data_IF_276863510943
#
_entry.id   IF_276863510943
#
_cell.length_a   1.000
_cell.length_b   1.000
_cell.length_c   1.000
_cell.angle_alpha   90.00
_cell.angle_beta   90.00
_cell.angle_gamma   90.00
#
_symmetry.space_group_name_H-M   'P 1'
#
loop_
_entity.id
_entity.type
_entity.pdbx_description
1 polymer ?
#
# COMPACT_ATOMS: atom_id res chain seq x y z
N UNK A 1 16.05 52.14 32.76
CA UNK A 1 16.91 51.74 31.46
C UNK A 1 17.56 50.21 31.92
N UNK A 2 17.45 49.92 31.14
CA UNK A 2 17.88 48.05 30.99
C UNK A 2 17.20 46.92 31.07
N UNK A 3 16.71 45.86 30.41
CA UNK A 3 16.00 45.06 30.04
C UNK A 3 16.55 43.85 30.62
N UNK A 4 15.74 42.68 31.12
CA UNK A 4 16.00 41.34 31.14
C UNK A 4 15.14 40.66 30.88
N UNK A 5 14.91 39.52 29.69
CA UNK A 5 14.17 38.19 29.43
C UNK A 5 14.02 37.74 30.62
N UNK A 6 12.67 36.91 30.72
CA UNK A 6 12.96 35.93 31.80
C UNK A 6 12.14 34.51 30.79
N UNK A 7 11.81 33.43 30.12
CA UNK A 7 11.56 32.55 30.13
C UNK A 7 10.37 32.05 30.68
N UNK A 8 9.19 31.64 29.80
CA UNK A 8 8.07 31.23 30.54
C UNK A 8 8.55 29.33 30.51
N UNK A 9 8.31 28.63 31.47
CA UNK A 9 8.01 27.06 31.02
C UNK A 9 6.72 27.17 31.49
N UNK A 10 6.04 26.50 29.99
CA UNK A 10 4.49 26.04 29.89
C UNK A 10 4.50 24.31 30.50
N UNK A 11 4.41 24.19 31.56
CA UNK A 11 4.02 22.98 32.09
C UNK A 11 2.29 23.13 32.15
N UNK A 12 2.01 22.74 31.63
CA UNK A 12 0.46 22.50 31.31
C UNK A 12 -0.06 20.68 32.41
N UNK A 13 -0.40 21.04 33.40
CA UNK A 13 -0.68 20.31 34.40
C UNK A 13 -2.25 19.65 33.91
N UNK A 14 -2.18 18.54 33.74
CA UNK A 14 -3.36 17.46 33.50
C UNK A 14 -4.08 17.48 34.65
N UNK A 15 -5.37 18.68 34.33
CA UNK A 15 -6.68 18.29 35.21
C UNK A 15 -8.00 18.07 34.41
N UNK A 16 -8.26 16.81 34.61
CA UNK A 16 -9.61 16.52 34.19
C UNK A 16 -10.75 16.83 33.64
N UNK A 17 -10.92 16.78 32.37
CA UNK A 17 -12.23 16.80 31.84
C UNK A 17 -12.54 15.36 31.03
N UNK A 18 -13.34 14.98 31.11
CA UNK A 18 -13.68 13.53 30.94
C UNK A 18 -14.72 13.93 29.04
N UNK A 19 -14.04 14.18 28.40
CA UNK A 19 -14.95 14.84 27.27
C UNK A 19 -14.98 13.48 25.98
N UNK A 20 -15.98 12.69 26.50
CA UNK A 20 -15.92 11.25 25.16
C UNK A 20 -16.22 11.73 23.98
N UNK A 21 -14.91 11.73 23.78
CA UNK A 21 -15.10 12.29 22.28
C UNK A 21 -15.73 11.05 21.00
N UNK A 22 -16.89 11.44 20.57
CA UNK A 22 -17.73 10.18 20.01
C UNK A 22 -16.81 10.65 18.71
N UNK A 23 -16.00 10.15 17.95
CA UNK A 23 -15.62 10.09 16.89
C UNK A 23 -16.80 8.84 16.14
N UNK A 24 -17.80 9.83 15.31
CA UNK A 24 -17.85 8.80 14.33
C UNK A 24 -17.24 8.91 12.96
N UNK A 25 -16.35 8.23 13.02
CA UNK A 25 -15.54 7.78 11.84
C UNK A 25 -16.14 8.44 10.70
N UNK A 26 -15.50 9.59 10.24
CA UNK A 26 -15.68 10.03 9.13
C UNK A 26 -15.92 8.71 7.87
N UNK A 27 -17.04 8.64 7.44
CA UNK A 27 -16.99 7.91 6.21
C UNK A 27 -15.33 8.06 4.88
N UNK A 28 -14.84 7.16 4.83
CA UNK A 28 -13.92 7.08 4.00
C UNK A 28 -14.23 7.37 2.45
N UNK A 29 -13.64 8.30 2.01
CA UNK A 29 -13.78 8.64 0.29
C UNK A 29 -13.66 7.79 -0.45
N UNK A 30 -12.77 6.72 -0.01
CA UNK A 30 -11.71 6.13 -0.90
C UNK A 30 -9.93 6.10 -0.08
N UNK A 31 -9.07 5.87 -1.07
CA UNK A 31 -7.68 5.15 -0.60
C UNK A 31 -6.85 5.80 -1.93
N UNK A 32 -6.32 6.68 -1.24
CA UNK A 32 -4.92 7.25 -2.12
C UNK A 32 -3.91 6.52 -1.76
N UNK A 33 -3.12 5.77 -2.84
CA UNK A 33 -1.87 5.03 -3.21
C UNK A 33 -0.67 5.81 -3.97
N UNK A 34 0.38 6.37 -3.22
CA UNK A 34 1.32 6.99 -3.36
C UNK A 34 2.53 6.07 -4.47
N UNK A 35 2.65 6.85 -5.34
CA UNK A 35 3.24 6.58 -6.87
C UNK A 35 4.82 5.44 -5.84
N UNK A 36 5.73 4.97 -7.46
CA UNK A 36 6.53 4.56 -6.96
C UNK A 36 8.03 5.92 -6.81
N UNK A 37 7.82 6.95 -6.00
CA UNK A 37 8.81 7.80 -5.80
C UNK A 37 8.92 7.84 -4.18
N UNK A 38 10.82 8.61 -4.37
CA UNK A 38 10.90 8.47 -2.85
C UNK A 38 10.19 9.13 -1.50
N UNK A 39 9.34 10.22 -2.08
CA UNK A 39 8.88 10.45 -1.38
C UNK A 39 7.61 11.33 -1.93
N UNK A 40 6.51 11.09 -1.42
CA UNK A 40 5.24 11.81 -1.92
C UNK A 40 5.08 12.97 -0.99
N UNK A 41 5.16 14.59 -1.46
CA UNK A 41 4.95 15.43 -0.70
C UNK A 41 3.04 15.44 -0.19
N UNK A 42 3.27 15.92 1.15
CA UNK A 42 2.20 16.59 1.83
C UNK A 42 1.60 18.53 1.81
N UNK A 43 0.80 18.62 1.77
CA UNK A 43 0.36 20.13 1.76
C UNK A 43 -0.61 20.56 2.63
N UNK A 44 -1.00 21.71 3.14
CA UNK A 44 -1.94 22.12 3.82
C UNK A 44 -3.37 22.51 2.99
N UNK A 45 -4.73 22.62 3.61
CA UNK A 45 -5.58 22.63 2.96
C UNK A 45 -5.37 23.94 2.16
N UNK A 46 -4.62 25.21 2.30
CA UNK A 46 -4.56 26.09 1.25
C UNK A 46 -3.58 25.80 0.30
N UNK A 47 -2.93 24.46 -0.17
CA UNK A 47 -1.98 24.08 -0.78
C UNK A 47 -0.64 24.39 -0.77
N UNK A 48 -0.71 24.66 0.53
CA UNK A 48 1.15 25.02 0.92
C UNK A 48 1.99 23.67 1.40
N UNK A 49 3.04 23.38 0.67
CA UNK A 49 3.78 22.30 1.06
C UNK A 49 4.61 21.99 2.06
N UNK A 50 4.00 20.83 3.03
CA UNK A 50 4.60 20.79 4.25
C UNK A 50 6.06 20.05 3.92
N UNK A 51 6.94 20.61 4.53
CA UNK A 51 8.52 20.18 3.92
C UNK A 51 9.30 19.24 5.00
N UNK A 52 8.63 19.36 5.89
CA UNK A 52 9.24 18.61 7.16
C UNK A 52 8.76 16.92 7.33
N UNK A 53 8.16 16.51 6.04
CA UNK A 53 7.02 14.96 6.15
C UNK A 53 6.88 15.19 4.78
N UNK A 54 6.83 13.58 4.12
CA UNK A 54 6.14 12.98 3.42
C UNK A 54 5.70 11.63 3.21
N UNK A 55 5.08 10.86 2.33
CA UNK A 55 4.37 9.84 2.48
C UNK A 55 4.91 8.94 1.63
N UNK A 56 5.50 8.29 1.97
CA UNK A 56 6.52 6.64 1.33
C UNK A 56 6.01 6.20 -0.06
N UNK A 57 6.91 5.30 -0.74
CA UNK A 57 6.45 5.03 -2.21
C UNK A 57 5.41 3.90 -1.85
N UNK A 58 4.80 3.56 -2.63
CA UNK A 58 3.83 2.34 -2.86
C UNK A 58 2.87 2.28 -1.35
N UNK A 59 2.42 3.22 -0.58
CA UNK A 59 1.68 3.14 0.66
C UNK A 59 0.12 3.88 0.55
N UNK A 60 -0.68 3.47 1.04
CA UNK A 60 -2.23 3.58 1.22
C UNK A 60 -2.64 4.43 2.11
N UNK A 61 -3.03 5.26 1.84
CA UNK A 61 -3.51 6.57 2.65
C UNK A 61 -5.48 6.42 2.60
N UNK A 62 -6.15 6.08 3.60
CA UNK A 62 -7.37 6.09 3.76
C UNK A 62 -7.74 7.86 3.55
N UNK A 63 -8.38 7.90 2.54
CA UNK A 63 -8.68 9.74 2.42
C UNK A 63 -10.35 9.90 3.16
N UNK A 64 -9.67 10.86 3.76
CA UNK A 64 -11.09 11.25 5.22
C UNK A 64 -12.36 11.99 3.85
N UNK A 65 -11.42 13.53 3.25
CA UNK A 65 -11.98 14.00 2.06
C UNK A 65 -11.34 14.51 0.95
N UNK A 66 -12.23 14.81 -0.02
CA UNK A 66 -11.52 15.69 -1.12
C UNK A 66 -12.06 16.91 -1.29
N UNK A 67 -11.24 17.67 -1.70
CA UNK A 67 -10.44 19.16 -1.50
C UNK A 67 -9.96 19.46 -2.82
N UNK A 68 -10.66 20.69 -3.65
CA UNK A 68 -10.00 21.44 -4.62
C UNK A 68 -9.19 22.95 -4.14
N UNK A 69 -7.84 23.21 -4.02
CA UNK A 69 -7.36 24.24 -4.29
C UNK A 69 -6.26 24.19 -5.13
N UNK A 70 -6.83 25.71 -6.06
CA UNK A 70 -5.74 26.26 -7.12
C UNK A 70 -6.53 25.44 -7.69
N UNK A 71 -7.39 24.85 -8.53
CA UNK A 71 -7.96 24.02 -9.53
C UNK A 71 -7.19 22.59 -9.32
N UNK A 72 -6.29 22.06 -8.65
CA UNK A 72 -5.91 21.16 -8.25
C UNK A 72 -6.77 19.98 -7.00
N UNK A 73 -6.74 18.81 -7.44
CA UNK A 73 -7.73 18.00 -6.36
C UNK A 73 -6.76 17.60 -5.74
N UNK A 74 -7.24 17.06 -4.19
CA UNK A 74 -6.26 17.01 -3.23
C UNK A 74 -6.83 16.14 -2.22
N UNK A 75 -6.31 14.63 -2.05
CA UNK A 75 -6.63 13.47 -1.17
C UNK A 75 -6.49 14.17 0.67
N UNK A 76 -7.02 14.26 1.36
CA UNK A 76 -6.93 14.59 3.14
C UNK A 76 -6.06 12.90 3.57
N UNK A 77 -5.31 12.75 3.94
CA UNK A 77 -4.54 11.92 4.61
C UNK A 77 -4.01 11.51 5.92
N UNK A 78 -4.73 12.78 6.38
CA UNK A 78 -4.23 13.25 7.84
C UNK A 78 -4.88 14.87 7.99
N UNK A 79 -4.94 14.95 9.72
CA UNK A 79 -5.66 16.20 9.83
C UNK A 79 -4.63 17.33 9.67
N UNK A 80 -5.60 18.11 8.87
CA UNK A 80 -4.61 19.58 7.56
C UNK A 80 -3.59 19.21 6.58
N UNK A 81 -3.57 17.65 6.58
CA UNK A 81 -2.95 17.14 5.42
C UNK A 81 -3.21 16.20 4.52
N UNK A 82 -2.76 16.60 2.90
CA UNK A 82 -3.40 16.25 1.81
C UNK A 82 -2.14 16.26 0.79
N UNK A 83 -3.07 15.48 0.14
CA UNK A 83 -1.50 14.93 -1.28
C UNK A 83 -2.30 15.34 -2.68
N UNK A 84 -1.63 15.17 -3.72
CA UNK A 84 -2.05 15.97 -4.84
C UNK A 84 -2.59 14.70 -5.63
N UNK A 85 -4.12 14.68 -6.46
CA UNK A 85 -4.68 13.64 -7.05
C UNK A 85 -3.45 13.35 -7.79
N UNK A 86 -2.49 14.39 -8.81
CA UNK A 86 -1.25 14.03 -9.58
C UNK A 86 -0.42 13.38 -9.08
N UNK A 87 -0.42 12.77 -8.12
CA UNK A 87 1.20 12.19 -7.17
C UNK A 87 0.73 10.74 -6.74
N UNK A 88 -0.68 10.60 -7.13
CA UNK A 88 -1.50 8.98 -6.20
C UNK A 88 -2.41 8.41 -7.52
N UNK A 89 -2.63 7.19 -7.29
CA UNK A 89 -3.91 6.62 -7.67
C UNK A 89 -4.41 6.76 -6.68
N UNK A 90 -5.99 7.19 -7.02
CA UNK A 90 -7.10 7.42 -6.26
C UNK A 90 -8.03 6.13 -6.52
N UNK A 91 -8.41 5.30 -5.45
CA UNK A 91 -9.65 4.49 -5.32
C UNK A 91 -10.98 5.18 -4.72
N UNK A 92 -12.03 5.32 -5.12
CA UNK A 92 -13.28 5.79 -4.55
C UNK A 92 -13.94 4.48 -3.74
N UNK A 93 -14.50 5.36 -2.76
CA UNK A 93 -15.32 3.99 -2.08
C UNK A 93 -16.88 5.01 -2.44
N UNK A 94 -17.10 5.13 -3.24
CA UNK A 94 -18.32 5.74 -3.92
C UNK A 94 -19.02 4.07 -4.52
N UNK A 95 -19.80 3.51 -3.55
CA UNK A 95 -20.11 2.14 -4.16
C UNK A 95 -20.86 2.08 -5.62
N UNK A 96 -20.38 2.39 -6.55
CA UNK A 96 -21.39 2.45 -7.94
C UNK A 96 -20.23 2.07 -9.17
N UNK A 97 -18.96 1.53 -8.58
CA UNK A 97 -18.01 1.13 -9.95
C UNK A 97 -18.11 -0.81 -9.18
N UNK A 98 -19.17 -1.51 -9.73
CA UNK A 98 -19.10 -2.95 -9.02
C UNK A 98 -17.81 -3.74 -9.91
N UNK A 99 -17.01 -3.27 -10.56
CA UNK A 99 -16.05 -3.85 -11.44
C UNK A 99 -17.09 -4.67 -12.44
N UNK A 100 -17.98 -4.05 -12.91
CA UNK A 100 -18.74 -4.93 -13.43
C UNK A 100 -18.40 -5.07 -15.45
N UNK A 101 -17.75 -6.32 -14.81
CA UNK A 101 -17.40 -6.73 -16.63
C UNK A 101 -15.45 -6.44 -16.99
N UNK A 102 -15.11 -6.29 -15.50
CA UNK A 102 -13.80 -6.12 -15.05
C UNK A 102 -13.09 -7.45 -15.43
N UNK A 103 -12.13 -8.43 -15.97
CA UNK A 103 -11.73 -9.55 -16.23
C UNK A 103 -10.17 -9.08 -16.56
N UNK A 104 -9.54 -9.92 -15.68
CA UNK A 104 -8.14 -10.54 -15.54
C UNK A 104 -7.43 -11.20 -16.37
N UNK A 105 -6.20 -11.25 -17.17
CA UNK A 105 -5.99 -12.27 -17.41
C UNK A 105 -4.40 -12.48 -17.41
N UNK A 106 -3.36 -13.64 -18.14
CA UNK A 106 -1.97 -13.42 -17.86
C UNK A 106 -1.30 -13.48 -18.86
N UNK A 107 -0.22 -12.50 -18.97
CA UNK A 107 0.11 -12.36 -20.18
C UNK A 107 1.47 -13.12 -20.70
N UNK A 108 2.15 -14.08 -19.96
CA UNK A 108 2.72 -14.82 -20.31
C UNK A 108 2.97 -16.17 -20.02
N UNK A 109 2.08 -16.80 -18.63
CA UNK A 109 2.07 -17.85 -18.37
C UNK A 109 1.07 -18.03 -17.10
N UNK A 110 0.77 -18.76 -17.00
CA UNK A 110 0.13 -19.54 -15.47
C UNK A 110 0.03 -19.08 -14.77
N UNK A 111 -0.91 -18.06 -13.37
CA UNK A 111 -0.68 -17.14 -12.61
C UNK A 111 -1.35 -18.16 -11.36
N UNK A 112 -0.71 -17.91 -10.47
CA UNK A 112 -1.02 -18.71 -9.11
C UNK A 112 -2.47 -18.14 -8.78
N UNK A 113 -3.75 -19.08 -8.19
CA UNK A 113 -4.60 -18.69 -7.26
C UNK A 113 -4.44 -18.83 -5.96
N UNK A 114 -4.59 -18.04 -5.05
CA UNK A 114 -4.08 -17.80 -3.80
C UNK A 114 -5.63 -17.63 -3.35
N UNK A 115 -6.06 -18.55 -2.18
CA UNK A 115 -7.23 -18.52 -1.60
C UNK A 115 -7.00 -18.27 0.24
N UNK A 116 -8.28 -17.39 0.12
CA UNK A 116 -7.87 -16.39 1.07
C UNK A 116 -8.48 -16.98 2.75
N UNK A 117 -9.08 -18.30 2.49
CA UNK A 117 -9.43 -19.45 3.41
C UNK A 117 -7.93 -19.86 4.32
N UNK A 118 -7.09 -20.36 3.16
CA UNK A 118 -6.21 -21.37 3.12
C UNK A 118 -5.01 -20.44 3.38
N UNK A 119 -4.59 -18.98 2.52
CA UNK A 119 -3.65 -18.38 2.85
C UNK A 119 -3.02 -19.03 1.94
N UNK A 120 -2.74 -19.73 1.20
CA UNK A 120 -2.16 -20.50 0.03
C UNK A 120 -2.25 -20.65 -1.28
N UNK A 121 -1.32 -21.78 -2.11
CA UNK A 121 -2.24 -21.09 -3.86
C UNK A 121 -3.44 -22.41 -3.68
N UNK A 122 -4.12 -22.06 -4.39
CA UNK A 122 -5.17 -22.92 -4.89
C UNK A 122 -5.75 -23.17 -6.47
N UNK A 123 -4.77 -23.61 -7.18
CA UNK A 123 -4.52 -23.63 -8.48
C UNK A 123 -4.23 -22.71 -9.38
N UNK A 124 -4.46 -22.69 -10.41
CA UNK A 124 -3.80 -21.09 -11.70
C UNK A 124 -4.85 -20.94 -12.49
N UNK A 125 -4.90 -19.76 -13.11
CA UNK A 125 -5.48 -19.14 -13.70
C UNK A 125 -4.66 -19.49 -15.27
N UNK A 126 -5.62 -19.73 -16.53
CA UNK A 126 -4.76 -20.10 -17.73
C UNK A 126 -3.86 -18.84 -18.44
N UNK A 127 -3.13 -19.25 -18.76
CA UNK A 127 -2.36 -18.22 -20.14
C UNK A 127 -4.02 -17.83 -20.88
N UNK A 128 -3.57 -16.43 -21.13
CA UNK A 128 -4.74 -15.52 -21.94
C UNK A 128 -5.68 -15.83 -21.95
N UNK A 129 -6.63 -16.90 -20.94
CA UNK A 129 -7.90 -16.68 -20.78
C UNK A 129 -8.48 -15.80 -19.49
N UNK A 130 -9.32 -14.66 -20.02
CA UNK A 130 -9.86 -13.67 -19.35
C UNK A 130 -10.87 -15.09 -18.06
N UNK A 131 -10.57 -14.41 -16.79
CA UNK A 131 -11.43 -14.82 -15.91
C UNK A 131 -12.05 -13.27 -15.22
N UNK A 132 -13.49 -13.42 -15.00
CA UNK A 132 -14.03 -12.20 -14.53
C UNK A 132 -13.35 -11.76 -13.16
N UNK A 133 -13.52 -10.61 -12.34
CA UNK A 133 -13.55 -9.91 -11.27
C UNK A 133 -14.47 -9.85 -10.47
N UNK A 134 -14.83 -10.39 -9.62
CA UNK A 134 -15.99 -9.50 -8.62
C UNK A 134 -15.41 -8.91 -7.93
N UNK A 135 -14.62 -8.78 -7.04
CA UNK A 135 -13.69 -8.08 -6.02
C UNK A 135 -12.57 -7.65 -6.56
N UNK A 136 -12.05 -6.36 -6.16
CA UNK A 136 -10.87 -6.03 -6.29
C UNK A 136 -9.78 -5.15 -4.60
N UNK A 137 -9.09 -6.20 -4.46
CA UNK A 137 -8.79 -5.09 -2.57
C UNK A 137 -7.45 -5.10 -3.15
N UNK A 138 -6.78 -3.72 -1.96
CA UNK A 138 -5.61 -3.46 -1.71
C UNK A 138 -5.28 -3.48 -0.77
N UNK A 139 -4.09 -3.80 -0.35
CA UNK A 139 -3.21 -3.72 1.34
C UNK A 139 -2.56 -2.23 1.71
N UNK A 140 -2.28 -1.97 2.92
CA UNK A 140 -1.78 -1.28 3.43
C UNK A 140 -0.25 -0.77 2.68
N UNK A 141 0.66 -2.08 1.93
CA UNK A 141 1.64 -1.83 1.19
C UNK A 141 1.73 -1.77 -0.51
N UNK A 142 0.35 -1.46 -0.55
CA UNK A 142 -0.01 -1.32 -2.04
C UNK A 142 -0.50 -2.30 -2.73
N UNK A 143 -0.52 -3.65 -2.97
CA UNK A 143 -0.69 -4.77 -3.45
C UNK A 143 -2.14 -5.05 -3.40
N UNK A 144 -2.60 -5.05 -4.74
CA UNK A 144 -3.77 -5.34 -5.26
C UNK A 144 -4.05 -6.62 -5.67
N UNK A 145 -5.24 -7.18 -5.33
CA UNK A 145 -5.22 -8.50 -5.49
C UNK A 145 -7.12 -8.85 -6.15
N UNK A 146 -7.06 -9.40 -7.13
CA UNK A 146 -8.31 -9.43 -7.84
C UNK A 146 -8.77 -10.76 -7.53
N UNK A 147 -10.15 -10.93 -7.32
CA UNK A 147 -10.86 -12.18 -7.14
C UNK A 147 -11.36 -12.47 -8.17
N UNK A 148 -11.15 -13.51 -8.17
CA UNK A 148 -11.55 -14.57 -9.68
C UNK A 148 -12.36 -15.83 -9.59
N UNK A 149 -12.31 -16.18 -7.88
CA UNK A 149 -13.68 -17.53 -7.79
C UNK A 149 -13.92 -17.15 -6.08
N UNK A 150 -14.88 -17.73 -5.52
CA UNK A 150 -15.39 -17.61 -4.41
C UNK A 150 -14.12 -17.12 -3.42
N UNK A 151 -13.31 -17.59 -3.30
CA UNK A 151 -12.03 -18.11 -2.44
C UNK A 151 -10.94 -17.73 -3.04
N UNK A 152 -10.88 -17.25 -4.65
CA UNK A 152 -9.59 -17.84 -4.75
C UNK A 152 -9.09 -16.07 -5.26
N UNK A 153 -8.04 -15.49 -5.39
CA UNK A 153 -7.54 -13.99 -5.67
C UNK A 153 -6.29 -14.01 -6.65
N UNK A 154 -6.17 -13.39 -7.46
CA UNK A 154 -4.47 -13.34 -8.13
C UNK A 154 -3.83 -11.83 -7.65
N UNK A 155 -2.85 -11.90 -7.90
CA UNK A 155 -2.03 -10.49 -7.25
C UNK A 155 -1.61 -9.56 -8.61
N UNK A 156 -1.75 -8.50 -9.03
CA UNK A 156 -1.81 -7.33 -9.51
C UNK A 156 -0.11 -7.07 -10.26
N UNK A 157 0.42 -7.36 -10.93
CA UNK A 157 1.35 -7.69 -11.80
C UNK A 157 1.52 -9.23 -12.17
N UNK A 158 1.06 -9.75 -11.62
CA UNK A 158 1.08 -11.48 -12.46
C UNK A 158 -0.49 -10.85 -13.35
N UNK A 159 -0.94 -10.08 -13.51
CA UNK A 159 -2.38 -10.36 -14.14
C UNK A 159 -2.38 -8.68 -14.68
N UNK A 160 -3.05 -8.65 -15.90
CA UNK A 160 -3.22 -7.83 -16.92
C UNK A 160 -4.76 -7.44 -16.62
N UNK A 161 -5.53 -6.81 -16.02
CA UNK A 161 -7.05 -5.74 -15.77
C UNK A 161 -7.19 -5.32 -17.39
N UNK A 162 -8.33 -5.44 -17.64
CA UNK A 162 -8.74 -5.41 -19.11
C UNK A 162 -8.97 -3.69 -19.36
N UNK A 163 -9.55 -3.24 -18.19
CA UNK A 163 -9.41 -1.97 -17.72
C UNK A 163 -8.86 -1.46 -16.07
N UNK A 164 -8.90 -0.10 -15.70
CA UNK A 164 -8.60 0.50 -14.47
C UNK A 164 -9.32 -0.30 -13.82
N UNK A 165 -9.70 -1.13 -12.64
CA UNK A 165 -10.65 -1.71 -11.64
C UNK A 165 -11.66 -0.10 -10.85
N UNK A 166 -12.44 -0.16 -10.69
CA UNK A 166 -13.57 0.85 -10.58
C UNK A 166 -13.49 0.65 -9.17
N UNK A 167 -14.14 -0.01 -8.40
CA UNK A 167 -14.12 -0.32 -6.81
C UNK A 167 -12.60 -1.31 -6.49
N UNK A 168 -12.22 -0.43 -5.90
CA UNK A 168 -10.82 -1.42 -5.24
C UNK A 168 -10.94 -1.13 -3.63
N UNK A 169 -11.34 -2.29 -2.87
CA UNK A 169 -11.31 -2.43 -1.67
C UNK A 169 -9.98 -2.31 -0.55
N UNK A 170 -10.30 -1.53 0.69
CA UNK A 170 -8.82 -1.27 1.76
C UNK A 170 -8.98 -2.42 2.53
N UNK A 171 -8.28 -3.02 2.44
CA UNK A 171 -8.34 -4.26 4.04
C UNK A 171 -6.28 -4.58 4.12
N UNK A 172 -6.28 -3.23 5.38
CA UNK A 172 -4.70 -3.53 5.75
C UNK A 172 -4.05 -5.08 5.83
N UNK A 173 -4.55 -5.83 6.04
CA UNK A 173 -4.25 -6.74 7.02
C UNK A 173 -4.45 -8.10 5.62
N UNK A 174 -5.15 -7.66 4.59
CA UNK A 174 -5.36 -8.31 3.15
C UNK A 174 -3.87 -9.34 2.52
N UNK A 175 -3.64 -10.87 2.89
CA UNK A 175 -2.41 -11.51 2.59
C UNK A 175 -3.18 -12.80 2.75
N UNK A 176 -3.86 -13.07 1.20
CA UNK A 176 -3.86 -15.04 0.97
C UNK A 176 -2.67 -15.33 0.53
N UNK A 177 -1.49 -14.67 0.64
CA UNK A 177 -0.62 -15.53 0.76
C UNK A 177 0.68 -16.19 1.55
N UNK A 178 -0.10 -15.58 2.66
CA UNK A 178 1.08 -16.09 4.38
C UNK A 178 1.50 -17.22 4.26
N UNK A 179 0.81 -17.91 3.44
CA UNK A 179 1.07 -19.29 4.01
C UNK A 179 2.11 -20.03 2.41
N UNK A 180 2.09 -19.03 1.31
CA UNK A 180 2.55 -19.62 0.47
C UNK A 180 4.20 -19.68 0.50
N UNK A 181 4.95 -18.64 1.24
CA UNK A 181 6.33 -18.91 1.68
C UNK A 181 6.42 -18.01 3.03
N UNK A 182 7.40 -18.38 3.77
CA UNK A 182 7.29 -18.08 4.98
C UNK A 182 8.31 -16.88 4.76
N UNK A 183 8.18 -15.87 6.03
CA UNK A 183 9.00 -14.34 5.49
C UNK A 183 10.25 -14.79 6.27
N UNK A 184 10.39 -15.60 6.65
CA UNK A 184 12.19 -15.85 7.08
C UNK A 184 12.82 -16.63 6.26
N UNK A 185 12.03 -17.17 5.22
CA UNK A 185 12.66 -17.75 4.41
C UNK A 185 13.36 -16.84 3.49
N UNK A 186 12.60 -16.06 2.74
CA UNK A 186 12.84 -14.64 2.36
C UNK A 186 13.70 -14.25 2.74
N UNK A 187 13.89 -13.74 3.63
CA UNK A 187 14.61 -13.26 4.54
C UNK A 187 16.54 -13.46 4.25
N UNK A 188 16.20 -14.75 5.10
CA UNK A 188 17.33 -15.79 4.76
C UNK A 188 18.10 -15.67 3.05
N UNK A 189 17.36 -15.70 2.03
CA UNK A 189 17.73 -15.48 0.78
C UNK A 189 18.53 -14.25 0.78
N UNK A 190 17.96 -13.49 1.65
CA UNK A 190 18.08 -12.15 0.76
C UNK A 190 19.62 -11.93 2.00
N UNK A 191 20.19 -12.45 3.07
CA UNK A 191 20.58 -12.25 3.86
C UNK A 191 22.43 -13.42 3.22
N UNK A 192 21.53 -14.13 2.63
CA UNK A 192 22.67 -14.74 1.47
C UNK A 192 23.51 -13.97 0.24
N UNK A 193 22.50 -13.17 -0.08
CA UNK A 193 23.13 -11.63 -0.69
C UNK A 193 23.78 -10.79 0.23
N UNK A 194 23.89 -11.09 1.10
CA UNK A 194 24.67 -10.00 1.79
C UNK A 194 23.81 -8.97 2.80
N UNK A 195 22.69 -9.00 2.47
CA UNK A 195 21.85 -8.08 3.34
C UNK A 195 22.21 -7.73 4.74
N UNK A 196 21.72 -6.93 5.55
CA UNK A 196 21.93 -6.82 6.65
C UNK A 196 20.69 -7.40 7.86
N UNK A 197 20.46 -8.84 8.50
CA UNK A 197 19.54 -9.10 9.23
C UNK A 197 19.09 -8.19 10.02
N UNK A 198 19.83 -7.21 10.58
CA UNK A 198 18.74 -6.46 11.73
C UNK A 198 17.81 -5.46 10.66
N UNK A 199 18.29 -4.76 9.50
CA UNK A 199 17.42 -4.15 9.36
C UNK A 199 16.73 -4.83 8.42
N UNK A 200 16.63 -6.24 7.55
CA UNK A 200 15.62 -7.41 7.02
C UNK A 200 14.90 -7.58 8.38
N UNK A 201 14.58 -7.82 9.78
CA UNK A 201 13.94 -7.76 10.48
C UNK A 201 12.74 -6.69 10.30
N UNK A 202 13.61 -5.33 10.25
CA UNK A 202 12.47 -4.40 9.98
C UNK A 202 11.23 -4.36 9.40
N UNK A 203 11.49 -4.82 8.64
CA UNK A 203 10.53 -5.05 6.78
C UNK A 203 9.50 -5.88 7.33
N UNK A 204 8.16 -5.45 7.19
CA UNK A 204 6.93 -6.41 7.29
C UNK A 204 7.23 -7.68 6.48
N UNK A 205 6.55 -8.26 6.84
CA UNK A 205 6.52 -10.13 6.36
C UNK A 205 5.77 -9.86 5.19
N UNK A 206 4.32 -9.66 5.23
CA UNK A 206 3.47 -9.38 3.96
C UNK A 206 4.32 -8.54 2.90
N UNK A 207 5.04 -7.59 3.42
CA UNK A 207 5.64 -7.23 2.13
C UNK A 207 6.96 -8.14 1.26
N UNK A 208 7.90 -8.12 2.05
CA UNK A 208 8.46 -9.59 2.04
C UNK A 208 8.17 -10.80 1.07
N UNK A 209 7.09 -11.33 1.49
CA UNK A 209 6.44 -12.38 1.15
C UNK A 209 5.41 -11.79 0.02
N UNK A 210 4.75 -11.01 -0.67
CA UNK A 210 4.33 -10.44 -1.36
C UNK A 210 5.57 -10.10 -2.87
N UNK A 211 6.51 -8.97 -2.26
CA UNK A 211 7.24 -9.02 -3.49
C UNK A 211 8.11 -10.30 -3.75
N UNK A 212 8.39 -11.41 -3.07
CA UNK A 212 9.20 -12.70 -3.31
C UNK A 212 8.25 -13.36 -4.25
N UNK A 213 6.75 -13.64 -4.17
CA UNK A 213 5.63 -14.04 -4.90
C UNK A 213 6.11 -13.73 -6.26
N UNK A 214 5.92 -11.94 -6.14
CA UNK A 214 5.99 -11.43 -7.75
C UNK A 214 7.09 -11.67 -8.43
N UNK A 215 8.29 -11.98 -7.85
CA UNK A 215 9.45 -11.78 -8.73
C UNK A 215 9.50 -13.72 -9.31
N UNK A 216 9.26 -14.48 -7.85
CA UNK A 216 9.03 -15.55 -8.31
C UNK A 216 8.22 -16.25 -9.57
N UNK A 217 6.75 -15.95 -9.70
CA UNK A 217 5.75 -16.19 -10.68
C UNK A 217 6.09 -15.25 -11.60
N UNK A 218 6.81 -14.15 -11.79
CA UNK A 218 6.86 -13.39 -13.05
C UNK A 218 7.66 -13.57 -13.44
N UNK A 219 8.82 -14.72 -13.43
CA UNK A 219 10.32 -15.31 -13.21
C UNK A 219 11.57 -14.82 -13.14
N UNK A 220 11.01 -14.05 -12.54
CA UNK A 220 12.18 -12.82 -12.23
C UNK A 220 13.47 -13.67 -10.92
N UNK A 221 14.70 -13.33 -10.83
CA UNK A 221 15.88 -13.68 -10.02
C UNK A 221 15.87 -13.05 -8.79
N UNK A 222 16.70 -14.17 -7.58
CA UNK A 222 16.73 -13.41 -6.20
C UNK A 222 17.01 -12.21 -6.23
N UNK A 223 18.01 -11.75 -7.65
CA UNK A 223 18.60 -10.33 -7.91
C UNK A 223 17.28 -9.27 -7.35
N UNK A 224 16.66 -9.53 -8.46
CA UNK A 224 14.79 -8.50 -8.95
C UNK A 224 14.73 -8.37 -7.83
N UNK A 225 14.37 -9.61 -6.83
CA UNK A 225 13.81 -9.23 -5.27
C UNK A 225 14.64 -8.62 -4.43
N UNK A 226 15.67 -8.57 -4.46
CA UNK A 226 16.75 -7.82 -3.71
C UNK A 226 16.48 -5.83 -4.17
N UNK A 227 16.67 -5.71 -5.54
CA UNK A 227 16.24 -4.53 -6.13
C UNK A 227 14.82 -3.86 -5.85
N UNK A 228 14.24 -4.44 -5.59
CA UNK A 228 12.61 -4.28 -5.36
C UNK A 228 12.85 -3.77 -3.92
N UNK A 229 12.96 -4.75 -2.99
CA UNK A 229 13.51 -4.38 -1.42
C UNK A 229 14.34 -3.37 -1.28
N UNK A 230 15.35 -3.49 -1.28
CA UNK A 230 16.27 -2.34 -1.59
C UNK A 230 16.19 -0.94 -1.98
N UNK A 231 15.54 -0.77 -3.05
CA UNK A 231 14.57 0.49 -3.38
C UNK A 231 14.01 0.74 -2.41
N UNK A 232 13.10 0.22 -1.89
CA UNK A 232 12.18 0.68 -1.03
C UNK A 232 13.07 0.69 0.69
N UNK A 233 13.80 -0.18 1.26
CA UNK A 233 14.46 -0.74 2.24
C UNK A 233 15.79 -0.40 2.19
N UNK A 234 16.38 1.17 1.76
CA UNK A 234 17.85 1.26 1.49
C UNK A 234 18.97 0.80 2.53
N UNK A 235 18.27 0.77 3.89
CA UNK A 235 19.32 0.14 4.61
C UNK A 235 19.59 -1.20 4.72
N UNK A 236 18.79 -1.85 4.04
CA UNK A 236 19.35 -3.31 4.08
C UNK A 236 20.95 -3.38 3.45
N UNK A 237 21.61 -2.89 2.61
CA UNK A 237 23.12 -3.13 1.89
C UNK A 237 22.73 -4.10 1.53
N UNK A 238 23.47 -4.77 1.15
CA UNK A 238 23.74 -6.00 0.16
C UNK A 238 24.73 -5.72 -1.29
N UNK A 239 24.77 -7.41 -1.65
CA UNK A 239 25.53 -6.79 -3.01
C UNK A 239 24.32 -7.61 -4.34
N UNK A 240 24.71 -7.06 -5.37
CA UNK A 240 23.71 -8.19 -6.42
C UNK A 240 24.67 -9.06 -7.22
#
# INVERSE_FOLDING_TARGET
MKNKKALLFCGLAIAGLSMFMNTTPASASGVAVTFDTPVTHLFTDQGETIAIRGLGPNTGWVVGKTINVNDETMYQVSTSEYVKASEVTFSDNSQNNNNSGLTVHTPLQDAPIFNDETNDTDGSIAWNVPYKVNRAVINQYGFTYYQVSAHGWVMDGLVYPSTTAGNVEYSADFNPISNVIGADEVRSALEDMGCDSSALADIPDTYLQSEYVLSNYAGHDLGDLYRQVSNKYPSIGGNE
#
